data_IF_828214529789
#
_entry.id   IF_828214529789
#
_cell.length_a   1.000
_cell.length_b   1.000
_cell.length_c   1.000
_cell.angle_alpha   90.00
_cell.angle_beta   90.00
_cell.angle_gamma   90.00
#
_symmetry.space_group_name_H-M   'P 1'
#
loop_
_entity.id
_entity.type
_entity.pdbx_description
1 polymer ?
#
# COMPACT_ATOMS: atom_id res chain seq x y z
N UNK A 1 3.49 8.82 5.48
CA UNK A 1 2.65 8.29 5.24
C UNK A 1 2.64 7.16 4.24
N UNK A 2 2.52 5.91 4.08
CA UNK A 2 2.22 4.95 3.16
C UNK A 2 1.76 5.07 1.85
N UNK A 3 2.14 5.98 1.04
CA UNK A 3 0.36 6.39 -0.12
C UNK A 3 1.11 5.67 -0.97
N UNK A 4 1.28 4.21 -1.27
CA UNK A 4 2.33 2.97 -2.48
C UNK A 4 1.16 3.58 -3.86
N UNK A 5 -0.20 2.99 -3.72
CA UNK A 5 -0.15 2.98 -4.85
C UNK A 5 -0.45 4.33 -5.98
N UNK A 6 -0.65 5.61 -5.05
CA UNK A 6 -0.19 6.68 -6.22
C UNK A 6 0.93 7.11 -6.37
N UNK A 7 2.71 6.47 -5.66
CA UNK A 7 4.05 6.42 -5.77
C UNK A 7 4.05 4.99 -7.03
N UNK A 8 3.33 4.07 -7.37
CA UNK A 8 3.30 3.13 -8.10
C UNK A 8 2.86 3.59 -9.75
N UNK A 9 1.55 4.38 -9.35
CA UNK A 9 1.10 4.79 -10.80
C UNK A 9 1.67 6.28 -10.90
N UNK A 10 2.83 6.91 -10.38
CA UNK A 10 3.73 7.70 -11.05
C UNK A 10 4.29 6.97 -11.85
N UNK A 11 5.22 5.95 -10.47
CA UNK A 11 6.29 5.61 -11.66
C UNK A 11 5.87 4.89 -12.79
N UNK A 12 4.71 4.62 -13.07
CA UNK A 12 4.27 3.37 -13.97
C UNK A 12 3.91 4.68 -15.20
N UNK A 13 3.82 5.75 -14.98
CA UNK A 13 3.84 6.92 -16.07
C UNK A 13 5.55 7.08 -16.37
N UNK A 14 6.64 6.91 -15.32
CA UNK A 14 8.15 6.97 -16.00
C UNK A 14 8.22 5.69 -16.84
N UNK A 15 8.12 4.67 -16.12
CA UNK A 15 8.14 3.18 -16.73
C UNK A 15 7.71 3.44 -18.12
N UNK A 16 6.54 3.80 -18.47
CA UNK A 16 5.87 3.97 -19.68
C UNK A 16 7.05 5.37 -20.93
N UNK A 17 6.98 6.16 -20.17
CA UNK A 17 7.89 7.07 -21.05
C UNK A 17 9.50 6.72 -21.43
N UNK A 18 9.91 5.52 -21.20
CA UNK A 18 11.52 4.94 -21.43
C UNK A 18 11.20 4.04 -22.26
N UNK A 19 10.13 4.40 -23.94
CA UNK A 19 9.67 3.36 -24.53
C UNK A 19 10.56 2.99 -25.23
N UNK A 20 12.16 3.03 -25.63
CA UNK A 20 13.08 3.07 -27.01
C UNK A 20 13.71 1.92 -25.93
N UNK A 21 13.90 2.18 -24.65
CA UNK A 21 14.74 1.43 -23.83
C UNK A 21 13.89 -0.27 -23.89
N UNK A 22 12.20 0.25 -23.71
CA UNK A 22 11.85 -1.06 -23.18
C UNK A 22 11.26 -1.78 -24.50
N UNK A 23 11.93 -1.23 -25.72
CA UNK A 23 11.64 -1.71 -26.96
C UNK A 23 12.78 -2.49 -27.47
N UNK A 24 13.94 -1.87 -26.75
CA UNK A 24 15.18 -2.75 -26.73
C UNK A 24 15.20 -3.88 -25.56
N UNK A 25 14.55 -3.63 -24.78
CA UNK A 25 14.71 -5.07 -23.16
C UNK A 25 13.46 -5.50 -23.54
N UNK A 26 12.44 -5.76 -24.28
CA UNK A 26 11.94 -7.13 -24.88
C UNK A 26 12.55 -7.78 -26.12
N UNK A 27 13.60 -7.24 -26.54
CA UNK A 27 14.51 -8.22 -27.75
C UNK A 27 15.43 -9.23 -26.75
N UNK A 28 16.00 -8.60 -25.38
CA UNK A 28 16.79 -9.51 -24.18
C UNK A 28 16.42 -10.52 -23.44
N UNK A 29 15.42 -9.66 -22.62
CA UNK A 29 14.79 -9.90 -21.48
C UNK A 29 14.13 -11.09 -21.80
N UNK A 30 13.58 -12.48 -20.83
CA UNK A 30 12.55 -13.56 -21.32
C UNK A 30 11.22 -13.02 -20.31
N UNK A 31 10.20 -13.39 -20.66
CA UNK A 31 9.20 -13.44 -19.72
C UNK A 31 8.20 -15.04 -19.91
N UNK A 32 7.94 -15.49 -18.94
CA UNK A 32 6.85 -16.55 -18.70
C UNK A 32 7.32 -17.51 -19.87
N UNK A 33 7.25 -18.72 -20.18
CA UNK A 33 6.98 -19.62 -21.26
C UNK A 33 5.61 -19.48 -22.06
N UNK A 34 4.94 -19.42 -21.39
CA UNK A 34 3.40 -18.78 -22.34
C UNK A 34 2.85 -17.53 -21.53
N UNK A 35 2.21 -16.91 -21.80
CA UNK A 35 1.21 -15.58 -21.78
C UNK A 35 -0.40 -15.65 -21.85
N UNK A 36 -0.86 -17.44 -22.39
CA UNK A 36 -2.55 -17.34 -22.66
C UNK A 36 -2.60 -17.86 -21.43
N UNK A 37 -3.63 -17.15 -20.78
CA UNK A 37 -4.87 -17.48 -19.75
C UNK A 37 -5.61 -18.96 -20.48
N UNK A 38 -5.32 -20.08 -19.69
CA UNK A 38 -6.28 -21.09 -20.01
C UNK A 38 -7.31 -21.39 -19.22
N UNK A 39 -7.73 -20.64 -18.17
CA UNK A 39 -8.88 -20.31 -17.55
C UNK A 39 -10.37 -20.31 -17.50
N UNK A 40 -11.16 -20.52 -16.80
CA UNK A 40 -12.31 -19.64 -17.14
C UNK A 40 -12.43 -17.92 -17.14
N UNK A 41 -12.61 -17.56 -18.25
CA UNK A 41 -12.81 -15.85 -18.59
C UNK A 41 -13.22 -14.96 -17.91
N UNK A 42 -15.12 -16.33 -18.17
CA UNK A 42 -16.06 -15.43 -17.38
C UNK A 42 -15.77 -14.69 -15.46
N UNK A 43 -15.22 -15.72 -15.22
CA UNK A 43 -14.23 -15.86 -14.14
C UNK A 43 -13.52 -14.87 -13.38
N UNK A 44 -12.57 -15.05 -14.16
CA UNK A 44 -11.65 -13.89 -14.62
C UNK A 44 -11.87 -12.47 -14.54
N UNK A 45 -12.92 -12.09 -14.88
CA UNK A 45 -13.71 -10.79 -15.21
C UNK A 45 -14.13 -10.74 -14.17
N UNK A 46 -14.89 -11.41 -13.37
CA UNK A 46 -15.41 -11.07 -12.21
C UNK A 46 -14.17 -10.63 -11.11
N UNK A 47 -13.52 -11.61 -11.41
CA UNK A 47 -12.04 -11.55 -10.39
C UNK A 47 -11.32 -10.01 -10.52
N UNK A 48 -11.16 -10.20 -11.96
CA UNK A 48 -10.87 -8.69 -11.78
C UNK A 48 -11.69 -7.43 -11.30
N UNK A 49 -12.85 -7.48 -11.85
CA UNK A 49 -13.55 -6.68 -10.89
C UNK A 49 -13.94 -6.07 -9.40
N UNK A 50 -13.67 -6.90 -9.04
CA UNK A 50 -13.01 -7.17 -7.24
C UNK A 50 -11.41 -6.49 -7.22
N UNK A 51 -10.72 -7.32 -8.18
CA UNK A 51 -9.50 -6.66 -7.65
C UNK A 51 -9.40 -5.07 -8.14
N UNK A 52 -9.74 -4.48 -8.97
CA UNK A 52 -9.98 -3.30 -9.72
C UNK A 52 -10.70 -2.53 -8.11
N UNK A 53 -11.83 -3.04 -7.55
CA UNK A 53 -12.37 -2.30 -6.50
C UNK A 53 -11.81 -2.06 -5.44
N UNK A 54 -11.07 -3.38 -5.23
CA UNK A 54 -10.39 -3.20 -4.02
C UNK A 54 -9.44 -2.56 -3.95
N UNK A 55 -8.45 -2.90 -4.46
CA UNK A 55 -7.26 -1.69 -4.80
C UNK A 55 -7.37 -0.21 -5.25
N UNK A 56 -8.75 -0.02 -5.48
CA UNK A 56 -9.16 1.22 -5.79
C UNK A 56 -9.99 1.63 -4.34
N UNK A 57 -10.33 1.32 -2.93
CA UNK A 57 -10.50 1.25 -1.73
C UNK A 57 -9.09 1.39 -1.24
N UNK A 58 -8.27 0.39 -1.90
CA UNK A 58 -6.94 1.14 -0.68
C UNK A 58 -6.35 2.46 -1.14
N UNK A 59 -6.50 2.84 -2.59
CA UNK A 59 -6.01 4.17 -3.13
C UNK A 59 -6.39 5.07 -2.16
N UNK A 60 -7.55 4.81 -1.87
CA UNK A 60 -8.56 6.11 -1.18
C UNK A 60 -8.64 6.11 0.24
N UNK A 61 -8.07 5.18 0.88
CA UNK A 61 -7.40 4.90 2.43
C UNK A 61 -6.35 5.63 2.36
N UNK A 62 -5.40 5.19 1.53
CA UNK A 62 -4.01 6.07 1.90
C UNK A 62 -4.07 7.36 1.25
N UNK A 63 -5.34 7.91 0.52
CA UNK A 63 -5.42 9.15 0.62
C UNK A 63 -5.49 10.36 1.29
N UNK A 64 -6.65 9.12 2.10
CA UNK A 64 -7.35 10.11 2.92
C UNK A 64 -6.55 10.19 4.76
N UNK A 65 -5.55 8.41 4.52
CA UNK A 65 -4.13 8.65 5.64
C UNK A 65 -3.68 9.92 5.55
N UNK A 66 -3.18 9.97 4.09
CA UNK A 66 -2.42 11.76 3.78
C UNK A 66 -3.40 12.46 4.58
N UNK A 67 -3.78 13.24 4.26
CA UNK A 67 -4.79 13.75 4.12
C UNK A 67 -4.71 14.02 5.78
N UNK A 68 -4.91 13.35 6.51
CA UNK A 68 -4.85 13.16 8.18
C UNK A 68 -3.58 13.33 8.61
N UNK A 69 -2.50 12.83 8.08
CA UNK A 69 -1.34 13.24 8.51
C UNK A 69 -0.66 14.71 8.63
N UNK A 70 -1.36 15.52 7.24
CA UNK A 70 -1.12 16.87 6.61
C UNK A 70 -2.00 17.46 7.82
N UNK A 71 -3.60 17.17 7.73
CA UNK A 71 -4.18 17.74 9.12
C UNK A 71 -3.56 18.18 10.30
N UNK A 72 -2.86 16.47 10.66
CA UNK A 72 -2.38 17.14 12.23
C UNK A 72 -1.17 18.03 11.98
N UNK A 73 -0.45 17.73 11.32
CA UNK A 73 0.96 18.74 10.71
C UNK A 73 1.00 19.78 10.74
N UNK A 74 -0.09 20.69 9.90
CA UNK A 74 -0.57 21.66 9.76
C UNK A 74 -1.37 22.67 10.51
N UNK A 75 -2.08 21.39 11.21
CA UNK A 75 -3.44 21.62 12.14
C UNK A 75 -4.67 22.53 11.44
N UNK A 76 -4.74 22.09 10.19
CA UNK A 76 -5.94 22.51 9.17
C UNK A 76 -6.91 22.46 9.65
N UNK A 77 -7.27 21.14 10.67
CA UNK A 77 -8.78 20.71 10.84
C UNK A 77 -9.51 20.33 9.84
N UNK A 78 -9.09 19.23 8.63
CA UNK A 78 -9.74 19.42 7.44
C UNK A 78 -11.44 18.41 7.90
N UNK A 79 -11.97 18.72 7.31
CA UNK A 79 -13.43 17.82 6.73
C UNK A 79 -13.54 17.16 5.64
N UNK A 80 -12.89 15.74 6.43
CA UNK A 80 -13.05 14.24 5.41
C UNK A 80 -14.50 14.47 4.38
N UNK A 81 -15.63 14.42 5.08
CA UNK A 81 -16.83 13.86 4.45
C UNK A 81 -16.84 15.16 3.69
N UNK A 82 -16.60 16.51 4.10
CA UNK A 82 -16.80 17.72 2.73
C UNK A 82 -15.66 17.24 1.47
N UNK A 83 -14.14 16.98 1.91
CA UNK A 83 -13.87 16.79 0.82
C UNK A 83 -14.05 16.25 -0.21
N UNK A 84 -14.94 14.48 0.43
CA UNK A 84 -15.61 13.66 -0.26
C UNK A 84 -16.20 14.02 -1.28
N UNK A 85 -17.29 15.16 -0.54
CA UNK A 85 -18.98 15.40 -1.29
C UNK A 85 -18.18 16.63 -2.66
N UNK A 86 -17.55 17.33 -2.34
CA UNK A 86 -16.43 18.03 -3.35
C UNK A 86 -16.26 17.47 -4.33
N UNK A 87 -15.11 16.11 -4.14
CA UNK A 87 -14.87 15.10 -5.20
C UNK A 87 -16.28 14.53 -6.14
N UNK A 88 -17.34 14.67 -5.15
CA UNK A 88 -18.34 13.61 -6.15
C UNK A 88 -19.27 14.48 -7.53
N UNK A 89 -18.86 15.82 -7.58
CA UNK A 89 -19.08 16.71 -8.97
C UNK A 89 -18.18 17.45 -9.38
N UNK A 90 -17.93 17.26 -10.67
CA UNK A 90 -17.00 18.54 -11.57
C UNK A 90 -16.02 18.28 -11.11
N UNK A 91 -15.41 17.36 -10.77
CA UNK A 91 -13.70 16.61 -10.76
C UNK A 91 -13.64 15.36 -11.53
N UNK A 92 -12.70 15.18 -11.66
CA UNK A 92 -12.11 13.89 -12.72
C UNK A 92 -12.73 12.61 -12.28
N UNK A 93 -12.22 12.58 -11.27
CA UNK A 93 -12.37 11.20 -10.27
C UNK A 93 -13.72 11.03 -9.37
N UNK A 94 -14.90 11.67 -10.11
CA UNK A 94 -16.46 11.82 -9.68
C UNK A 94 -17.34 10.00 -10.07
N UNK A 95 -17.55 10.08 -8.88
CA UNK A 95 -17.86 8.65 -8.50
C UNK A 95 -18.94 8.35 -7.68
N UNK A 96 -20.13 7.31 -7.72
CA UNK A 96 -20.79 6.94 -6.61
C UNK A 96 -20.63 6.41 -5.58
N UNK A 97 -18.70 5.82 -5.45
CA UNK A 97 -17.87 5.40 -4.03
C UNK A 97 -17.66 6.53 -3.75
N UNK A 98 -17.52 8.10 -4.04
CA UNK A 98 -17.33 8.82 -3.09
C UNK A 98 -18.50 9.15 -2.26
N UNK A 99 -19.91 9.04 -2.94
CA UNK A 99 -20.76 9.12 -1.52
C UNK A 99 -20.42 8.17 -0.22
N UNK A 100 -20.54 6.88 -0.62
CA UNK A 100 -19.85 5.63 0.30
C UNK A 100 -18.59 6.77 1.11
N UNK A 101 -17.49 7.12 0.66
CA UNK A 101 -16.59 7.62 1.54
C UNK A 101 -17.20 9.12 2.35
N UNK A 102 -18.11 10.10 1.59
CA UNK A 102 -18.88 10.83 2.43
C UNK A 102 -19.67 10.41 3.63
N UNK A 103 -20.44 8.88 3.13
CA UNK A 103 -21.16 8.75 4.21
C UNK A 103 -20.13 7.72 5.53
N UNK A 104 -19.49 7.25 5.25
CA UNK A 104 -18.40 6.62 6.59
C UNK A 104 -18.46 7.89 7.18
N UNK A 105 -17.35 9.06 6.52
CA UNK A 105 -16.93 10.20 7.55
C UNK A 105 -18.37 11.17 7.90
N UNK A 106 -19.29 10.72 7.95
CA UNK A 106 -20.57 11.33 8.10
C UNK A 106 -21.26 10.63 9.45
N UNK A 107 -20.91 9.34 9.31
CA UNK A 107 -21.32 8.30 11.05
C UNK A 107 -20.20 8.94 11.38
N UNK A 108 -19.00 9.08 11.08
CA UNK A 108 -17.60 8.83 12.05
C UNK A 108 -16.92 9.71 11.55
N UNK A 109 -17.13 11.11 11.89
CA UNK A 109 -16.00 12.07 11.42
C UNK A 109 -14.65 12.05 12.12
N UNK A 110 -14.39 11.40 13.04
CA UNK A 110 -12.68 10.68 13.44
C UNK A 110 -12.84 9.31 12.94
N UNK A 111 -12.65 9.09 11.68
CA UNK A 111 -12.44 7.50 11.49
C UNK A 111 -11.25 7.71 11.31
N UNK A 112 -10.64 7.10 11.49
CA UNK A 112 -9.48 6.63 11.27
C UNK A 112 -8.66 6.51 10.49
N UNK A 113 -9.67 5.25 9.56
CA UNK A 113 -8.96 5.10 8.30
C UNK A 113 -10.11 4.55 7.96
N UNK A 114 -10.70 4.37 6.33
CA UNK A 114 -11.49 4.03 5.48
C UNK A 114 -11.72 2.81 5.59
N UNK A 115 -10.58 1.98 5.80
CA UNK A 115 -10.70 0.25 6.22
C UNK A 115 -11.50 -0.01 7.28
N UNK A 116 -11.99 0.89 8.02
CA UNK A 116 -12.84 1.15 9.67
C UNK A 116 -14.13 0.77 9.52
N UNK A 117 -14.73 1.50 8.44
CA UNK A 117 -15.69 1.72 8.28
C UNK A 117 -16.19 0.05 7.90
N UNK A 118 -17.71 -0.07 8.36
CA UNK A 118 -18.16 -1.46 8.04
C UNK A 118 -18.38 -1.69 6.72
N UNK A 119 -18.87 -0.56 5.39
CA UNK A 119 -18.94 -0.71 4.38
C UNK A 119 -17.88 -1.36 3.52
N UNK A 120 -16.55 -0.65 3.87
CA UNK A 120 -15.44 -1.14 3.06
C UNK A 120 -14.34 -2.44 3.91
N UNK A 121 -15.57 -2.62 5.16
CA UNK A 121 -14.75 -3.59 5.53
C UNK A 121 -15.11 -5.00 4.65
N UNK A 122 -16.82 -4.75 4.40
CA UNK A 122 -17.44 -5.93 3.65
C UNK A 122 -16.90 -5.90 2.58
N UNK A 123 -16.74 -5.12 1.56
CA UNK A 123 -16.51 -4.78 0.57
C UNK A 123 -14.99 -5.02 0.31
N UNK A 124 -14.12 -5.16 0.89
CA UNK A 124 -12.63 -5.52 1.00
C UNK A 124 -12.77 -6.96 1.42
N UNK A 125 -13.12 -7.68 2.53
CA UNK A 125 -13.52 -8.98 2.99
C UNK A 125 -14.43 -10.16 1.78
N UNK A 126 -15.29 -9.33 0.63
CA UNK A 126 -15.83 -9.73 -0.51
C UNK A 126 -14.82 -9.93 -1.75
N UNK A 127 -13.93 -9.30 -1.68
CA UNK A 127 -13.39 -8.95 -3.03
C UNK A 127 -11.91 -10.08 -2.38
N UNK A 128 -11.86 -10.25 -1.68
CA UNK A 128 -10.25 -10.85 -1.37
C UNK A 128 -10.12 -12.09 -2.43
N UNK A 129 -10.62 -13.53 -2.21
CA UNK A 129 -10.30 -13.74 -3.34
C UNK A 129 -10.60 -13.69 -4.92
N UNK A 130 -11.32 -13.00 -5.54
CA UNK A 130 -10.90 -12.76 -6.59
C UNK A 130 -9.80 -11.54 -7.33
N UNK A 131 -9.48 -10.63 -6.00
CA UNK A 131 -8.10 -9.61 -5.84
C UNK A 131 -6.83 -10.51 -6.23
N UNK A 132 -6.90 -11.49 -4.88
CA UNK A 132 -5.78 -12.34 -5.08
C UNK A 132 -5.53 -13.32 -6.44
N UNK A 133 -6.89 -13.79 -7.16
CA UNK A 133 -6.97 -14.77 -8.39
C UNK A 133 -6.51 -14.13 -9.53
N UNK A 134 -7.05 -12.39 -9.70
CA UNK A 134 -6.28 -11.68 -10.68
C UNK A 134 -4.79 -11.53 -10.36
N UNK A 135 -4.35 -11.23 -9.42
CA UNK A 135 -3.11 -10.72 -8.97
C UNK A 135 -2.23 -11.99 -9.01
N UNK A 136 -2.60 -13.18 -8.93
CA UNK A 136 -1.88 -14.54 -9.38
C UNK A 136 -1.35 -14.77 -10.85
N UNK A 137 -2.93 -14.62 -11.35
CA UNK A 137 -2.95 -15.10 -12.87
C UNK A 137 -2.08 -13.68 -13.94
N UNK A 138 -2.13 -12.50 -14.08
CA UNK A 138 -1.12 -11.50 -13.42
C UNK A 138 0.83 -12.14 -13.50
N UNK A 139 0.68 -11.93 -12.88
CA UNK A 139 2.24 -12.82 -12.22
C UNK A 139 2.70 -13.80 -12.79
N UNK A 140 1.73 -15.09 -13.21
CA UNK A 140 2.15 -16.29 -13.66
C UNK A 140 2.65 -16.21 -15.26
N UNK A 141 1.21 -14.77 -15.40
CA UNK A 141 1.47 -14.95 -17.24
C UNK A 141 2.33 -13.66 -17.51
N UNK A 142 3.13 -12.98 -16.35
CA UNK A 142 4.33 -12.19 -16.66
C UNK A 142 3.04 -10.79 -17.19
N UNK A 143 2.24 -10.04 -16.78
CA UNK A 143 1.24 -8.88 -16.93
C UNK A 143 1.92 -8.45 -15.70
N UNK A 144 2.15 -6.75 -15.88
CA UNK A 144 2.73 -5.95 -15.11
C UNK A 144 1.43 -5.16 -14.42
N UNK A 145 1.65 -5.74 -12.79
CA UNK A 145 -0.06 -5.22 -12.74
C UNK A 145 0.35 -4.20 -10.97
N UNK A 146 1.32 -3.08 -11.38
CA UNK A 146 2.15 -2.37 -9.99
C UNK A 146 0.85 -1.69 -9.09
N UNK A 147 0.03 -1.12 -9.48
CA UNK A 147 -1.11 -0.33 -8.70
C UNK A 147 -1.79 -1.95 -7.71
N UNK A 148 -2.10 -3.05 -8.27
CA UNK A 148 -2.87 -3.98 -7.66
C UNK A 148 -2.26 -4.82 -6.96
N UNK A 149 -0.72 -4.87 -7.14
CA UNK A 149 0.36 -5.56 -5.96
C UNK A 149 0.71 -4.78 -4.88
N UNK A 150 0.98 -3.80 -5.50
CA UNK A 150 0.83 -2.99 -4.23
C UNK A 150 -0.29 -2.45 -2.92
N UNK A 151 -0.93 -2.50 -3.91
CA UNK A 151 -2.97 -2.06 -2.98
C UNK A 151 -3.21 -3.56 -2.14
N UNK A 152 -2.41 -4.71 -2.36
CA UNK A 152 -2.63 -5.85 -1.81
C UNK A 152 -1.80 -6.18 -0.78
N UNK A 153 -0.48 -5.63 -1.01
CA UNK A 153 0.91 -5.65 -0.31
C UNK A 153 0.35 -4.59 1.09
N UNK A 154 -0.32 -3.44 0.78
CA UNK A 154 -0.77 -2.64 1.44
C UNK A 154 -1.59 -3.03 2.66
N UNK A 155 -2.85 -3.60 2.09
CA UNK A 155 -3.88 -4.20 2.87
C UNK A 155 -3.09 -5.43 3.85
N UNK A 156 -2.83 -6.19 3.05
CA UNK A 156 -1.96 -7.02 3.48
C UNK A 156 -0.92 -6.83 5.04
N UNK A 157 -0.28 -5.95 4.88
CA UNK A 157 0.74 -5.35 5.92
C UNK A 157 0.00 -4.49 6.79
N UNK A 158 -0.85 -4.08 6.40
CA UNK A 158 -2.17 -3.04 7.54
C UNK A 158 -2.57 -3.83 8.45
N UNK A 159 -3.57 -4.87 7.76
CA UNK A 159 -3.88 -6.14 8.87
C UNK A 159 -2.66 -6.90 9.23
N UNK A 160 -1.58 -6.87 9.49
CA UNK A 160 -0.86 -7.31 10.03
C UNK A 160 0.05 -6.55 11.53
N UNK A 161 -0.46 -7.32 12.49
CA UNK A 161 -0.14 -6.54 14.24
C UNK A 161 1.44 -7.23 14.32
N UNK A 162 2.07 -7.91 13.60
CA UNK A 162 3.46 -8.19 13.74
C UNK A 162 3.97 -8.38 12.48
N UNK A 163 4.80 -7.04 11.50
CA UNK A 163 5.70 -7.20 10.71
C UNK A 163 6.68 -7.85 10.56
N UNK A 164 7.81 -8.28 9.65
CA UNK A 164 8.97 -8.38 9.55
C UNK A 164 10.32 -7.08 9.54
N UNK A 165 9.64 -6.14 9.99
CA UNK A 165 10.58 -4.95 10.37
C UNK A 165 11.07 -4.76 11.52
N UNK A 166 11.05 -6.48 12.36
CA UNK A 166 11.89 -6.53 13.84
C UNK A 166 13.37 -6.71 12.91
N UNK A 167 12.88 -8.06 11.55
CA UNK A 167 14.48 -8.20 10.85
C UNK A 167 15.35 -6.78 10.50
N UNK A 168 14.28 -5.92 10.04
CA UNK A 168 15.10 -4.42 9.51
C UNK A 168 15.60 -4.07 10.88
N UNK A 169 14.87 -4.06 11.84
CA UNK A 169 16.08 -3.64 13.05
C UNK A 169 17.05 -4.48 13.03
N UNK A 170 17.20 -5.62 13.52
CA UNK A 170 18.29 -6.18 13.75
C UNK A 170 19.52 -6.29 12.70
N UNK A 171 19.10 -6.22 11.27
CA UNK A 171 20.00 -5.79 10.47
C UNK A 171 20.95 -4.03 10.38
N UNK A 172 20.05 -3.29 10.69
CA UNK A 172 20.14 -2.04 11.28
C UNK A 172 21.42 -2.16 12.72
N UNK A 173 21.09 -2.90 13.48
CA UNK A 173 21.82 -2.55 14.82
C UNK A 173 23.40 -3.97 14.35
N UNK A 174 23.04 -4.79 13.63
CA UNK A 174 24.46 -5.39 13.21
C UNK A 174 25.64 -4.75 12.69
N UNK A 175 24.74 -3.66 11.48
CA UNK A 175 26.18 -3.45 10.71
C UNK A 175 26.66 -1.83 10.49
N UNK A 176 25.14 -1.33 11.61
CA UNK A 176 25.87 0.17 12.00
C UNK A 176 25.29 0.92 13.35
N UNK A 177 24.82 -0.04 14.39
CA UNK A 177 24.94 -0.07 15.48
C UNK A 177 23.77 0.72 16.21
N UNK A 178 22.89 0.65 15.16
CA UNK A 178 21.72 1.45 15.29
C UNK A 178 20.66 1.57 16.22
N UNK A 179 20.79 0.61 17.15
CA UNK A 179 19.93 0.16 18.00
C UNK A 179 18.59 -0.15 17.61
N UNK A 180 18.22 -0.91 19.00
CA UNK A 180 16.32 -0.95 18.40
C UNK A 180 15.71 -1.70 19.42
N UNK A 181 14.90 -1.65 19.95
CA UNK A 181 13.62 -2.05 21.22
C UNK A 181 13.12 -2.81 20.85
N UNK A 182 12.63 -3.60 22.07
CA UNK A 182 11.98 -5.03 22.65
C UNK A 182 10.48 -4.43 22.79
N UNK A 183 9.21 -5.40 22.24
CA UNK A 183 8.26 -5.08 22.44
C UNK A 183 7.97 -5.22 23.85
N UNK A 184 8.74 -5.79 24.52
CA UNK A 184 8.06 -5.59 26.30
C UNK A 184 8.65 -4.12 26.87
N UNK A 185 9.50 -3.75 26.51
CA UNK A 185 9.92 -2.24 26.74
C UNK A 185 10.39 -1.49 25.81
N UNK A 186 8.91 -0.93 25.10
CA UNK A 186 8.82 0.09 24.35
C UNK A 186 9.80 1.74 24.44
N UNK A 187 10.63 1.96 23.95
CA UNK A 187 10.91 3.20 24.54
C UNK A 187 12.64 3.11 25.10
N UNK A 188 12.85 2.36 25.10
CA UNK A 188 14.17 1.65 25.41
C UNK A 188 15.25 0.46 24.07
N UNK A 189 16.33 1.88 23.81
CA UNK A 189 17.21 1.48 22.91
C UNK A 189 18.33 0.36 23.19
N UNK A 190 17.94 -1.04 22.68
CA UNK A 190 19.58 -1.90 22.85
C UNK A 190 19.92 -2.00 21.82
N UNK A 191 21.87 -1.89 21.71
CA UNK A 191 22.47 -2.55 21.16
C UNK A 191 22.92 -3.78 21.52
N UNK A 192 23.28 -4.98 20.51
CA UNK A 192 23.75 -6.61 20.86
C UNK A 192 24.95 -6.50 19.71
N UNK A 193 25.70 -6.98 20.74
CA UNK A 193 27.02 -7.30 19.89
C UNK A 193 27.32 -8.52 19.18
N UNK A 194 26.13 -8.57 17.80
CA UNK A 194 26.36 -9.62 16.95
C UNK A 194 27.14 -10.24 16.62
N UNK A 195 27.85 -10.06 16.68
CA UNK A 195 29.63 -10.52 16.12
C UNK A 195 30.35 -11.45 17.10
N UNK A 196 29.95 -10.56 18.32
CA UNK A 196 30.46 -11.33 19.26
C UNK A 196 32.10 -11.21 19.80
N UNK A 197 32.43 -9.65 18.42
CA UNK A 197 33.91 -9.39 18.63
C UNK A 197 33.99 -8.14 18.29
N UNK A 198 33.06 -7.41 18.34
CA UNK A 198 32.61 -5.86 18.44
C UNK A 198 32.70 -5.30 19.84
N UNK A 199 33.41 -3.99 19.64
CA UNK A 199 33.06 -3.41 21.13
C UNK A 199 31.40 -3.14 21.71
N UNK A 200 30.58 -2.79 22.90
CA UNK A 200 29.73 -2.21 23.09
C UNK A 200 29.53 -1.04 22.43
N UNK A 201 30.20 -0.13 21.55
CA UNK A 201 30.07 0.87 21.09
C UNK A 201 28.62 1.10 19.79
N UNK A 202 27.60 1.55 20.57
CA UNK A 202 26.66 2.32 19.43
C UNK A 202 26.33 3.67 19.20
N UNK A 203 26.25 3.41 17.46
CA UNK A 203 25.71 4.78 17.04
C UNK A 203 24.87 5.75 18.22
N UNK A 204 25.53 6.74 18.71
CA UNK A 204 24.50 7.73 19.45
C UNK A 204 23.93 8.35 18.33
N UNK A 205 22.83 8.79 18.99
CA UNK A 205 21.55 9.71 18.00
C UNK A 205 22.03 10.87 17.91
N UNK A 206 22.64 11.10 16.51
CA UNK A 206 23.15 12.50 16.14
C UNK A 206 21.60 13.21 16.45
N UNK A 207 21.54 13.77 17.46
CA UNK A 207 20.76 14.91 17.92
C UNK A 207 21.08 16.40 17.09
N UNK A 208 19.85 16.77 15.69
CA UNK A 208 19.99 17.50 15.29
C UNK A 208 18.50 18.48 15.35
#
# INVERSE_FOLDING_TARGET
MPVTLIGEAVFSRCLSSIKDERVRASKILAGPASSQYTGDKAQLIKDLEQAMYASKIISYAQGFMLMREASQQYKWNLNYGSIALMWRGGCIIRSAFLGDIKNAFRKNPDLENLLFDPFFQEATAKAQSGWRNAICAATTLGIPVPAHSTALSFYDGYRTARLPANMLQAQRDYFGAHTYELEANPGVYIHTNWTGRGGNVHASTYDA
#
